data_IF_772117657877
#
_entry.id   IF_772117657877
#
_cell.length_a   1.000
_cell.length_b   1.000
_cell.length_c   1.000
_cell.angle_alpha   90.00
_cell.angle_beta   90.00
_cell.angle_gamma   90.00
#
_symmetry.space_group_name_H-M   'P 1'
#
loop_
_entity.id
_entity.type
_entity.pdbx_description
1 polymer ?
#
# COMPACT_ATOMS: atom_id res chain seq x y z
N UNK A 1 -9.41 5.36 -4.73
CA UNK A 1 -9.25 3.69 -4.39
C UNK A 1 -8.72 4.00 -3.46
N UNK A 2 -8.37 2.65 -2.12
CA UNK A 2 -8.14 2.89 -0.92
C UNK A 2 -6.96 1.71 -0.94
N UNK A 3 -5.88 1.47 -0.37
CA UNK A 3 -4.97 0.69 0.15
C UNK A 3 -5.55 -0.20 1.28
N UNK A 4 -5.27 -1.37 1.17
CA UNK A 4 -4.90 -2.36 2.26
C UNK A 4 -3.62 -2.16 2.86
N UNK A 5 -3.73 -1.77 3.97
CA UNK A 5 -2.27 -1.67 4.87
C UNK A 5 -1.96 -2.52 5.63
N UNK A 6 -0.69 -3.44 5.38
CA UNK A 6 -0.20 -4.49 6.41
C UNK A 6 0.91 -3.78 6.66
N UNK A 7 1.52 -4.03 8.20
CA UNK A 7 2.81 -3.88 8.79
C UNK A 7 3.84 -4.66 8.07
N UNK A 8 5.14 -4.51 8.22
CA UNK A 8 5.87 -5.56 8.34
C UNK A 8 5.83 -6.95 9.19
N UNK A 9 5.39 -6.47 10.60
CA UNK A 9 5.35 -7.91 11.66
C UNK A 9 3.89 -8.83 10.85
N UNK A 10 3.07 -8.26 9.61
CA UNK A 10 2.09 -9.32 9.38
C UNK A 10 2.35 -10.46 8.75
N UNK A 11 3.71 -10.98 8.20
CA UNK A 11 3.72 -11.73 8.02
C UNK A 11 4.37 -12.92 8.93
N UNK A 12 5.14 -12.42 9.77
CA UNK A 12 5.22 -12.95 11.12
C UNK A 12 4.28 -13.23 12.22
N UNK A 13 3.36 -12.51 11.90
CA UNK A 13 2.14 -12.81 13.02
C UNK A 13 0.84 -13.65 12.51
N UNK A 14 1.05 -14.09 11.06
CA UNK A 14 0.48 -15.04 10.34
C UNK A 14 1.30 -15.85 10.53
N UNK A 15 2.65 -16.37 11.33
CA UNK A 15 3.22 -17.64 11.15
C UNK A 15 2.55 -18.87 11.23
N UNK A 16 1.86 -18.47 12.71
CA UNK A 16 1.25 -19.75 13.08
C UNK A 16 -0.41 -20.22 12.65
N UNK A 17 -0.83 -19.60 11.36
CA UNK A 17 -1.95 -19.66 10.61
C UNK A 17 -1.77 -20.65 9.43
N UNK A 18 -2.74 -21.65 9.30
CA UNK A 18 -2.83 -22.52 7.34
C UNK A 18 -2.70 -21.11 6.84
N UNK A 19 -1.61 -21.96 5.83
CA UNK A 19 -1.87 -21.80 4.42
C UNK A 19 -3.35 -20.82 4.17
N UNK A 20 -4.41 -21.43 4.26
CA UNK A 20 -6.11 -21.47 4.12
C UNK A 20 -6.42 -20.23 4.75
N UNK A 21 -5.99 -19.69 6.29
CA UNK A 21 -6.50 -18.75 6.93
C UNK A 21 -5.61 -17.82 6.76
N UNK A 22 -4.32 -17.80 6.44
CA UNK A 22 -3.46 -16.66 6.09
C UNK A 22 -4.12 -15.71 4.58
N UNK A 23 -4.36 -16.51 3.89
CA UNK A 23 -4.82 -15.93 2.85
C UNK A 23 -6.43 -15.23 2.30
N UNK A 24 -7.30 -16.06 3.43
CA UNK A 24 -8.61 -15.79 4.04
C UNK A 24 -8.49 -14.28 4.38
N UNK A 25 -7.45 -14.26 5.50
CA UNK A 25 -7.40 -13.09 6.29
C UNK A 25 -6.97 -12.03 5.27
N UNK A 26 -5.87 -12.02 4.60
CA UNK A 26 -5.63 -11.22 3.22
C UNK A 26 -6.53 -10.93 2.49
N UNK A 27 -7.50 -11.89 1.85
CA UNK A 27 -8.51 -11.24 0.74
C UNK A 27 -9.70 -10.88 1.81
N UNK A 28 -10.30 -10.86 3.09
CA UNK A 28 -10.72 -9.91 3.85
C UNK A 28 -11.11 -8.68 3.69
N UNK A 29 -9.48 -8.59 4.21
CA UNK A 29 -8.82 -7.33 4.70
C UNK A 29 -8.76 -6.35 3.07
N UNK A 30 -8.68 -7.13 2.01
CA UNK A 30 -8.86 -6.64 0.84
C UNK A 30 -10.25 -6.03 0.22
N UNK A 31 -11.14 -7.05 0.41
CA UNK A 31 -12.17 -6.94 0.10
C UNK A 31 -13.09 -6.40 0.96
N UNK A 32 -12.79 -6.12 2.19
CA UNK A 32 -13.57 -5.35 2.86
C UNK A 32 -13.18 -3.71 2.51
N UNK A 33 -12.19 -3.37 2.55
CA UNK A 33 -11.39 -1.92 1.98
C UNK A 33 -11.63 -2.15 0.69
N UNK A 34 -11.79 -2.85 -0.40
CA UNK A 34 -12.40 -1.91 -1.49
C UNK A 34 -13.97 -2.48 -1.16
N UNK A 35 -15.02 -2.89 -0.38
CA UNK A 35 -16.36 -2.61 -0.57
C UNK A 35 -16.60 -1.70 0.93
N UNK A 36 -15.57 -1.12 1.45
CA UNK A 36 -16.01 0.02 2.41
C UNK A 36 -16.94 -0.85 3.43
N UNK A 37 -16.27 -1.89 3.89
CA UNK A 37 -17.21 -2.30 5.14
C UNK A 37 -17.09 -1.85 6.36
N UNK A 38 -16.27 -1.23 6.48
CA UNK A 38 -15.40 -1.12 7.67
C UNK A 38 -14.99 -2.44 8.57
N UNK A 39 -14.52 -3.59 8.01
CA UNK A 39 -13.80 -4.88 8.39
C UNK A 39 -15.23 -5.86 8.55
N UNK A 40 -15.97 -5.10 8.39
CA UNK A 40 -17.77 -6.04 8.82
C UNK A 40 -18.19 -7.11 6.88
N UNK A 41 -17.75 -8.12 7.79
CA UNK A 41 -17.82 -8.97 6.81
C UNK A 41 -19.16 -10.21 6.54
N UNK A 42 -19.76 -9.81 5.32
CA UNK A 42 -21.03 -10.48 5.60
C UNK A 42 -20.77 -12.33 5.00
N UNK A 43 -21.12 -13.29 6.10
CA UNK A 43 -21.23 -14.54 6.05
C UNK A 43 -21.77 -15.16 4.58
N UNK A 44 -23.20 -14.80 4.26
CA UNK A 44 -23.82 -15.20 3.14
C UNK A 44 -23.21 -14.97 1.55
N UNK A 45 -22.18 -13.81 2.02
CA UNK A 45 -21.51 -13.57 0.78
C UNK A 45 -19.88 -13.77 0.72
N UNK A 46 -19.38 -14.39 1.60
CA UNK A 46 -18.11 -15.01 1.35
C UNK A 46 -17.84 -16.07 0.51
N UNK A 47 -18.77 -16.64 -0.35
CA UNK A 47 -18.42 -17.22 -1.50
C UNK A 47 -18.20 -16.29 -2.69
N UNK A 48 -18.20 -15.29 -3.16
CA UNK A 48 -18.37 -14.54 -3.97
C UNK A 48 -16.81 -14.09 -3.74
N UNK A 49 -16.03 -14.17 -2.97
CA UNK A 49 -14.64 -14.00 -3.19
C UNK A 49 -13.79 -14.22 -2.14
N UNK A 50 -14.01 -14.92 -1.18
CA UNK A 50 -12.95 -16.18 -0.32
C UNK A 50 -12.66 -17.26 -1.42
N UNK A 51 -11.48 -17.25 -1.64
CA UNK A 51 -11.09 -18.68 -2.23
C UNK A 51 -11.20 -20.30 -0.78
N UNK A 52 -11.48 -19.50 0.39
CA UNK A 52 -11.41 -20.70 1.38
C UNK A 52 -11.87 -20.14 2.41
N UNK A 53 -13.27 -19.79 2.30
CA UNK A 53 -14.31 -19.41 3.23
C UNK A 53 -14.56 -20.44 4.52
N UNK A 54 -14.02 -21.45 4.41
CA UNK A 54 -14.21 -22.59 5.60
C UNK A 54 -12.83 -22.79 6.63
N UNK A 55 -11.85 -22.05 6.28
CA UNK A 55 -11.09 -21.21 7.22
C UNK A 55 -11.29 -20.03 8.18
N UNK A 56 -12.55 -19.91 7.87
CA UNK A 56 -12.84 -18.90 9.39
C UNK A 56 -12.62 -18.98 10.75
N UNK A 57 -13.34 -20.13 10.60
CA UNK A 57 -13.34 -20.81 12.11
C UNK A 57 -12.01 -20.35 13.08
N UNK A 58 -11.11 -20.76 12.24
CA UNK A 58 -9.12 -20.26 12.74
C UNK A 58 -8.72 -19.59 13.07
N UNK A 59 -9.40 -18.42 12.05
CA UNK A 59 -9.33 -16.98 12.20
C UNK A 59 -10.15 -16.56 13.64
N UNK A 60 -11.26 -16.90 13.36
CA UNK A 60 -12.42 -16.76 15.15
C UNK A 60 -11.65 -17.61 16.20
N UNK A 61 -10.70 -18.64 15.95
CA UNK A 61 -10.10 -19.25 17.22
C UNK A 61 -8.83 -18.62 17.90
N UNK A 62 -8.01 -17.90 16.37
CA UNK A 62 -6.91 -17.12 17.15
C UNK A 62 -7.57 -15.64 17.49
N UNK A 63 -8.72 -15.24 17.80
CA UNK A 63 -9.00 -13.80 18.00
C UNK A 63 -8.84 -12.77 16.71
N UNK A 64 -8.39 -13.33 15.68
CA UNK A 64 -7.80 -12.13 14.65
C UNK A 64 -9.42 -11.87 13.89
N UNK A 65 -10.71 -12.23 14.05
CA UNK A 65 -11.79 -12.59 13.51
C UNK A 65 -12.63 -12.58 14.73
N UNK A 66 -14.14 -11.71 14.76
CA UNK A 66 -14.88 -11.74 15.95
C UNK A 66 -15.98 -12.42 14.95
N UNK A 67 -16.84 -13.30 15.64
CA UNK A 67 -17.94 -13.71 14.57
C UNK A 67 -18.95 -13.09 15.89
N UNK A 68 -19.96 -12.11 14.84
CA UNK A 68 -21.29 -11.36 15.55
C UNK A 68 -22.54 -12.09 15.04
N UNK A 69 -22.50 -13.21 14.53
CA UNK A 69 -23.76 -13.64 14.12
C UNK A 69 -24.10 -13.84 12.71
N UNK A 70 -24.53 -13.13 12.36
CA UNK A 70 -24.87 -12.86 10.53
C UNK A 70 -23.65 -12.31 9.82
N UNK A 71 -22.23 -12.33 10.64
CA UNK A 71 -21.18 -11.37 9.70
C UNK A 71 -20.20 -11.86 11.00
N UNK A 72 -18.73 -11.78 10.24
CA UNK A 72 -17.71 -11.57 10.97
C UNK A 72 -17.05 -10.16 11.17
N UNK A 73 -16.41 -9.68 11.77
CA UNK A 73 -15.53 -8.40 12.27
C UNK A 73 -14.05 -8.69 12.17
N UNK A 74 -12.90 -8.51 11.24
CA UNK A 74 -11.78 -8.73 10.77
C UNK A 74 -11.17 -7.19 12.27
N UNK A 75 -10.45 -7.63 12.99
CA UNK A 75 -10.06 -7.00 14.15
C UNK A 75 -8.16 -6.78 13.94
N UNK A 76 -7.43 -8.02 13.70
CA UNK A 76 -6.13 -8.12 13.53
C UNK A 76 -6.40 -6.95 12.41
N UNK A 77 -4.95 -6.08 12.48
CA UNK A 77 -4.71 -5.11 11.54
C UNK A 77 -6.18 -4.46 11.26
N UNK A 78 -6.73 -4.37 12.15
CA UNK A 78 -7.87 -3.69 11.69
C UNK A 78 -7.71 -1.72 11.96
N UNK A 79 -6.68 -1.85 12.91
CA UNK A 79 -6.52 -0.54 13.37
C UNK A 79 -5.21 0.66 12.22
N UNK A 80 -4.92 -0.42 11.10
CA UNK A 80 -4.22 0.68 10.25
C UNK A 80 -5.47 0.77 8.87
N UNK A 81 -6.52 0.38 9.01
CA UNK A 81 -7.21 0.48 8.26
C UNK A 81 -8.42 1.84 7.98
N UNK A 82 -8.17 2.46 6.85
CA UNK A 82 -9.29 3.41 6.99
C UNK A 82 -10.69 3.37 6.89
N UNK A 83 -11.54 3.82 8.10
CA UNK A 83 -12.81 3.86 7.53
C UNK A 83 -13.48 4.53 6.60
N UNK A 84 -14.03 3.58 6.33
CA UNK A 84 -15.56 4.41 4.93
C UNK A 84 -15.82 5.34 4.78
N UNK A 85 -16.28 5.80 6.17
CA UNK A 85 -15.82 7.65 5.89
C UNK A 85 -14.81 8.35 5.86
N UNK A 86 -13.70 8.07 6.30
CA UNK A 86 -12.54 9.09 5.46
C UNK A 86 -11.72 8.27 4.30
N UNK A 87 -12.44 7.17 3.18
CA UNK A 87 -12.32 7.15 2.29
C UNK A 87 -12.88 7.67 1.48
N UNK A 88 -14.09 8.43 1.99
CA UNK A 88 -15.38 8.56 1.27
C UNK A 88 -14.85 10.25 0.87
N UNK A 89 -14.35 10.80 2.75
CA UNK A 89 -13.93 11.99 2.12
C UNK A 89 -12.78 11.99 1.40
N UNK A 90 -11.73 11.15 1.33
CA UNK A 90 -10.66 11.61 0.53
C UNK A 90 -10.91 10.94 -0.99
N UNK A 91 -11.98 10.65 -1.28
CA UNK A 91 -12.50 10.37 -2.98
C UNK A 91 -13.22 11.71 -3.51
N UNK A 92 -13.69 11.93 -2.73
CA UNK A 92 -14.45 13.69 -2.31
C UNK A 92 -13.22 14.88 -3.30
N UNK A 93 -12.65 15.21 -2.01
CA UNK A 93 -11.36 15.69 -1.84
C UNK A 93 -10.57 15.35 -3.37
N UNK A 94 -10.36 14.33 -3.69
CA UNK A 94 -9.24 14.07 -4.64
C UNK A 94 -10.33 14.40 -6.02
N UNK A 95 -11.42 14.05 -5.85
CA UNK A 95 -12.73 14.43 -7.27
C UNK A 95 -12.38 15.98 -7.66
N UNK A 96 -12.19 16.81 -6.25
CA UNK A 96 -13.06 18.13 -6.11
C UNK A 96 -11.40 18.84 -7.19
N UNK A 97 -10.19 18.48 -6.58
CA UNK A 97 -8.93 18.48 -7.07
C UNK A 97 -8.23 18.33 -8.46
N UNK A 98 -9.23 17.13 -9.21
CA UNK A 98 -9.27 16.77 -10.29
C UNK A 98 -9.77 17.36 -11.36
N UNK A 99 -11.00 17.88 -10.66
CA UNK A 99 -11.98 18.61 -11.54
C UNK A 99 -11.25 20.22 -12.02
N UNK A 100 -10.37 20.61 -10.69
CA UNK A 100 -9.65 22.12 -10.96
C UNK A 100 -8.29 21.95 -11.54
N UNK A 101 -7.94 20.92 -12.47
CA UNK A 101 -6.49 20.69 -12.92
C UNK A 101 -5.46 19.76 -12.26
N UNK A 102 -5.56 19.75 -10.86
CA UNK A 102 -4.34 19.25 -10.63
C UNK A 102 -4.50 18.14 -10.55
N UNK A 103 -4.62 17.25 -11.38
CA UNK A 103 -4.41 15.89 -11.16
C UNK A 103 -2.98 15.72 -11.76
N UNK A 104 -2.21 15.09 -11.59
CA UNK A 104 -0.74 15.09 -12.58
C UNK A 104 -1.13 13.92 -13.41
N UNK A 105 -0.55 13.72 -15.08
CA UNK A 105 -0.90 12.73 -16.19
C UNK A 105 -0.56 11.18 -15.05
N UNK A 106 -1.20 10.44 -15.60
CA UNK A 106 -0.92 8.69 -15.41
C UNK A 106 0.37 8.38 -16.10
N UNK A 107 1.42 7.87 -14.99
CA UNK A 107 2.37 7.24 -15.61
C UNK A 107 2.18 6.50 -15.19
N UNK A 108 2.70 5.73 -16.28
CA UNK A 108 2.46 3.63 -16.27
C UNK A 108 2.72 3.21 -15.09
N UNK A 109 2.45 2.04 -14.29
CA UNK A 109 2.90 1.33 -13.44
C UNK A 109 3.59 0.75 -14.15
N UNK A 110 5.13 0.46 -13.41
CA UNK A 110 6.32 -0.46 -13.36
C UNK A 110 5.54 -1.58 -13.03
N UNK A 111 5.90 -1.98 -14.65
CA UNK A 111 6.43 -3.86 -15.39
C UNK A 111 7.55 -3.69 -14.98
N UNK A 112 8.04 -4.99 -13.69
CA UNK A 112 9.40 -5.72 -14.27
C UNK A 112 9.22 -6.29 -15.61
N UNK A 113 10.03 -5.69 -16.06
CA UNK A 113 10.09 -6.25 -17.56
C UNK A 113 11.33 -7.40 -17.72
N UNK A 114 11.08 -8.68 -17.82
CA UNK A 114 12.18 -9.72 -17.74
C UNK A 114 13.22 -9.03 -18.63
N UNK A 115 14.37 -9.13 -17.80
CA UNK A 115 15.43 -8.28 -18.27
C UNK A 115 15.70 -9.26 -19.78
N UNK A 116 15.86 -7.78 -20.71
CA UNK A 116 16.05 -8.23 -22.02
C UNK A 116 18.12 -8.44 -21.61
N UNK A 117 18.52 -9.61 -22.09
CA UNK A 117 20.09 -9.96 -21.94
C UNK A 117 20.56 -8.73 -22.79
N UNK A 118 20.97 -7.81 -22.47
CA UNK A 118 22.11 -6.88 -22.65
C UNK A 118 23.18 -7.28 -23.78
N UNK A 119 23.22 -7.67 -25.22
CA UNK A 119 23.95 -7.87 -25.89
C UNK A 119 24.94 -6.63 -25.54
N UNK A 120 25.83 -6.81 -24.89
CA UNK A 120 27.07 -5.70 -24.82
C UNK A 120 27.70 -5.34 -26.35
N UNK A 121 26.99 -3.52 -26.22
CA UNK A 121 27.78 -2.80 -27.68
C UNK A 121 28.87 -1.72 -27.03
N UNK A 122 29.82 -2.18 -26.72
CA UNK A 122 31.01 -1.31 -26.49
C UNK A 122 30.85 -0.02 -27.26
N UNK A 123 30.26 0.69 -26.22
CA UNK A 123 30.60 2.61 -27.07
C UNK A 123 31.50 3.23 -25.42
N UNK A 124 32.46 4.08 -26.42
CA UNK A 124 33.61 5.14 -25.26
C UNK A 124 32.92 6.12 -25.30
N UNK A 125 33.17 6.50 -23.94
CA UNK A 125 32.55 7.70 -23.25
C UNK A 125 33.16 9.00 -23.89
N UNK A 126 32.79 9.43 -24.89
CA UNK A 126 33.14 10.86 -25.42
C UNK A 126 32.92 12.21 -24.49
N UNK A 127 33.45 12.44 -23.14
CA UNK A 127 33.40 13.63 -22.38
C UNK A 127 33.67 14.79 -22.67
N UNK A 128 32.70 16.10 -22.90
CA UNK A 128 33.12 17.22 -22.60
C UNK A 128 32.43 17.88 -22.30
N UNK A 129 33.45 18.66 -20.76
CA UNK A 129 32.70 19.32 -19.94
C UNK A 129 32.42 20.88 -20.06
N UNK A 130 30.63 21.22 -20.45
CA UNK A 130 30.52 22.67 -20.30
C UNK A 130 30.44 23.21 -19.35
N UNK A 131 31.28 23.95 -19.07
CA UNK A 131 31.26 25.26 -17.61
C UNK A 131 29.77 25.82 -17.33
N UNK A 132 30.13 25.88 -15.64
CA UNK A 132 29.07 26.50 -14.79
C UNK A 132 29.54 27.99 -14.62
N UNK A 133 28.89 28.74 -15.37
CA UNK A 133 28.55 29.89 -15.33
C UNK A 133 27.73 30.27 -13.82
N UNK A 134 28.27 30.72 -12.77
CA UNK A 134 27.67 31.40 -11.64
C UNK A 134 28.16 32.36 -10.88
N UNK A 135 28.57 33.19 -11.14
CA UNK A 135 28.99 34.62 -11.16
C UNK A 135 27.87 35.14 -9.99
N UNK A 136 28.11 34.71 -8.92
CA UNK A 136 27.07 35.11 -7.81
C UNK A 136 27.77 35.78 -6.33
N UNK A 137 27.71 36.81 -6.67
CA UNK A 137 28.76 37.87 -5.24
C UNK A 137 28.46 37.35 -3.71
N UNK A 138 28.32 37.26 -2.88
CA UNK A 138 27.82 37.03 -1.23
C UNK A 138 29.05 36.94 -0.32
N UNK A 139 29.36 37.46 0.29
CA UNK A 139 30.81 37.96 1.14
C UNK A 139 30.11 37.14 2.85
N UNK A 140 30.96 36.55 3.55
CA UNK A 140 31.09 36.38 4.80
C UNK A 140 30.68 35.32 5.36
N UNK A 141 30.98 34.40 6.46
CA UNK A 141 31.87 35.09 6.86
C UNK A 141 32.62 33.24 7.67
N UNK A 142 34.03 33.44 7.81
CA UNK A 142 34.59 32.42 8.19
C UNK A 142 35.77 32.47 9.77
N UNK A 143 35.79 31.95 10.07
CA UNK A 143 36.90 31.58 11.99
C UNK A 143 36.07 32.05 12.89
N UNK A 144 35.72 31.23 14.00
CA UNK A 144 35.76 30.65 15.02
C UNK A 144 36.51 29.36 15.80
N UNK A 145 37.52 28.78 15.28
CA UNK A 145 38.16 27.64 15.93
C UNK A 145 38.39 27.55 17.21
N UNK A 146 38.34 26.54 17.85
CA UNK A 146 38.44 26.30 19.73
C UNK A 146 39.71 26.38 20.00
N UNK A 147 40.17 26.99 20.86
CA UNK A 147 40.53 26.60 21.80
C UNK A 147 40.39 27.21 23.11
#
# INVERSE_FOLDING_TARGET
>A
MTWTKLSDDYGDDCDELSDAAFRLHTEGLIWSNRKLTDLRIDKAKMHRWATRPEAAPELVACGWWMDEGDHYLIVHHGRYQRSRAMVLKLQKRNQQNGASGGRPPKVPRERFSPRQTQQETHLVPKWKPKGTGRDGTGQGYGSGVRN
#
